data_IF_959638604674
#
_entry.id   IF_959638604674
#
_cell.length_a   1.000
_cell.length_b   1.000
_cell.length_c   1.000
_cell.angle_alpha   90.00
_cell.angle_beta   90.00
_cell.angle_gamma   90.00
#
_symmetry.space_group_name_H-M   'P 1'
#
loop_
_entity.id
_entity.type
_entity.pdbx_description
1 polymer ?
#
# COMPACT_ATOMS: atom_id res chain seq x y z
N UNK A 1 -15.87 3.38 -20.40
CA UNK A 1 -15.52 4.22 -18.83
C UNK A 1 -17.04 3.92 -18.08
N UNK A 2 -17.07 2.91 -16.63
CA UNK A 2 -18.19 3.39 -15.81
C UNK A 2 -18.26 4.43 -15.63
N UNK A 3 -20.07 4.75 -14.98
CA UNK A 3 -19.69 6.12 -14.02
C UNK A 3 -19.05 6.04 -12.59
N UNK A 4 -18.96 7.04 -12.60
CA UNK A 4 -18.08 7.20 -11.12
C UNK A 4 -18.05 8.55 -10.28
N UNK A 5 -18.78 8.65 -9.03
CA UNK A 5 -18.22 9.96 -8.68
C UNK A 5 -16.71 10.30 -8.04
N UNK A 6 -15.78 11.16 -7.93
CA UNK A 6 -15.04 11.27 -7.35
C UNK A 6 -14.71 12.94 -6.33
N UNK A 7 -14.58 11.93 -5.25
CA UNK A 7 -14.17 12.66 -4.20
C UNK A 7 -13.18 12.88 -3.30
N UNK A 8 -11.94 13.90 -3.51
CA UNK A 8 -11.03 13.86 -2.50
C UNK A 8 -10.77 14.41 -1.41
N UNK A 9 -10.88 13.72 -0.33
CA UNK A 9 -10.42 14.66 1.31
C UNK A 9 -9.40 15.04 1.56
N UNK A 10 -8.61 14.34 1.73
CA UNK A 10 -7.16 14.15 2.06
C UNK A 10 -6.74 15.80 1.72
N UNK A 11 -5.98 16.52 2.58
CA UNK A 11 -4.90 17.69 2.33
C UNK A 11 -3.75 17.39 2.50
N UNK A 12 -3.21 17.71 1.25
CA UNK A 12 -1.87 17.31 1.32
C UNK A 12 -0.87 17.96 1.27
N UNK A 13 0.15 18.01 2.13
CA UNK A 13 1.49 18.90 2.51
C UNK A 13 3.02 18.66 2.15
N UNK A 14 3.17 18.92 1.58
CA UNK A 14 4.30 17.88 0.23
C UNK A 14 5.68 18.89 0.18
N UNK A 15 6.62 18.07 0.60
CA UNK A 15 8.21 18.91 0.51
C UNK A 15 8.98 19.14 1.27
N UNK A 16 10.26 19.83 1.59
CA UNK A 16 10.91 19.55 2.77
C UNK A 16 10.28 20.77 3.74
N UNK A 17 10.24 20.34 4.88
CA UNK A 17 10.02 21.07 6.44
C UNK A 17 8.26 21.06 6.31
N UNK A 18 7.63 20.13 5.51
CA UNK A 18 6.25 20.56 5.40
C UNK A 18 5.99 20.07 6.73
N UNK A 19 5.98 18.77 7.55
CA UNK A 19 5.64 19.30 8.88
C UNK A 19 5.98 20.64 9.73
N UNK A 20 6.76 21.09 10.15
CA UNK A 20 7.37 22.21 10.45
C UNK A 20 6.16 23.57 9.88
N UNK A 21 6.27 23.86 8.79
CA UNK A 21 5.76 24.86 8.12
C UNK A 21 3.71 24.22 8.34
N UNK A 22 3.46 23.16 8.71
CA UNK A 22 1.83 22.80 8.14
C UNK A 22 1.03 22.55 9.78
N UNK A 23 2.27 21.58 10.62
CA UNK A 23 1.34 20.93 11.41
C UNK A 23 0.79 21.26 12.63
N UNK A 24 1.43 22.67 12.83
CA UNK A 24 1.23 23.71 14.14
C UNK A 24 -0.37 24.23 13.75
N UNK A 25 -0.72 24.52 12.54
CA UNK A 25 -1.88 24.92 11.98
C UNK A 25 -3.08 23.57 11.89
N UNK A 26 -2.46 22.82 11.32
CA UNK A 26 -3.94 21.44 11.93
C UNK A 26 -4.16 21.02 13.33
N UNK A 27 -3.53 21.08 13.62
CA UNK A 27 -3.72 20.75 15.14
C UNK A 27 -4.25 21.72 16.34
N UNK A 28 -4.55 22.79 15.35
CA UNK A 28 -5.10 23.87 16.12
C UNK A 28 -7.14 23.57 15.91
N UNK A 29 -7.50 22.80 15.30
CA UNK A 29 -8.20 22.55 14.31
C UNK A 29 -9.06 20.89 15.55
N UNK A 30 -8.04 20.66 16.03
CA UNK A 30 -8.63 19.23 16.84
C UNK A 30 -8.44 19.05 18.36
N UNK A 31 -8.75 18.14 19.16
CA UNK A 31 -8.59 18.54 20.73
C UNK A 31 -7.29 18.23 21.31
N UNK A 32 -7.28 18.46 22.45
CA UNK A 32 -5.63 18.05 22.94
C UNK A 32 -5.58 16.84 23.48
N UNK A 33 -6.06 15.79 23.18
CA UNK A 33 -5.31 14.45 23.76
C UNK A 33 -5.04 13.72 22.69
N UNK A 34 -3.85 14.02 22.32
CA UNK A 34 -3.43 13.81 20.89
C UNK A 34 -2.51 11.64 20.96
N UNK A 35 -3.16 10.63 20.56
CA UNK A 35 -2.35 9.67 19.82
C UNK A 35 -1.11 9.67 19.08
N UNK A 36 0.00 9.81 19.43
CA UNK A 36 1.07 10.05 18.80
C UNK A 36 1.62 8.38 18.52
N UNK A 37 1.04 8.06 17.35
CA UNK A 37 1.36 6.52 16.85
C UNK A 37 2.59 6.02 15.91
N UNK A 38 3.46 5.12 16.14
CA UNK A 38 4.29 5.07 15.26
C UNK A 38 4.92 3.58 15.39
N UNK A 39 5.94 2.85 14.78
CA UNK A 39 6.22 1.31 14.82
C UNK A 39 7.16 1.39 15.75
N UNK A 40 8.55 0.70 15.45
CA UNK A 40 9.88 0.55 16.19
C UNK A 40 10.31 1.32 16.49
N UNK A 41 10.31 2.56 16.61
CA UNK A 41 11.12 3.85 17.13
C UNK A 41 12.20 4.18 16.04
N UNK A 42 12.16 4.21 15.01
CA UNK A 42 13.38 4.74 13.94
C UNK A 42 13.15 6.24 13.81
N UNK A 43 11.83 6.28 13.71
CA UNK A 43 11.39 8.32 13.94
C UNK A 43 12.49 8.96 15.04
N UNK A 44 12.84 8.34 16.79
CA UNK A 44 13.58 8.60 17.43
C UNK A 44 14.65 8.79 16.81
N UNK A 45 15.29 8.11 16.35
CA UNK A 45 16.68 7.43 16.31
C UNK A 45 17.43 8.77 14.78
N UNK A 46 15.97 9.33 14.28
CA UNK A 46 16.54 9.94 12.67
C UNK A 46 16.15 11.47 13.07
N UNK A 47 15.02 11.95 14.69
CA UNK A 47 15.02 13.49 14.75
C UNK A 47 13.28 13.27 14.37
N UNK A 48 12.77 12.86 13.96
CA UNK A 48 11.31 13.23 13.60
C UNK A 48 10.34 13.23 14.82
N UNK A 49 10.65 12.52 15.84
CA UNK A 49 9.84 12.33 16.87
C UNK A 49 9.84 13.43 17.68
N UNK A 50 11.59 13.99 17.85
CA UNK A 50 11.45 15.11 18.56
C UNK A 50 11.28 16.03 18.21
N UNK A 51 11.41 16.32 16.33
CA UNK A 51 10.75 17.66 16.24
C UNK A 51 8.76 17.63 16.09
N UNK A 52 8.39 16.67 15.96
CA UNK A 52 7.12 16.34 16.09
C UNK A 52 6.51 16.57 17.03
N UNK A 53 7.17 15.82 18.42
CA UNK A 53 6.73 16.75 19.85
C UNK A 53 6.86 17.59 20.37
N UNK A 54 8.03 18.26 19.46
CA UNK A 54 8.63 19.75 20.18
C UNK A 54 6.79 20.90 19.47
N UNK A 55 6.51 20.54 18.51
CA UNK A 55 5.10 21.27 17.53
C UNK A 55 4.22 21.06 18.72
N UNK A 56 3.74 19.49 19.12
CA UNK A 56 2.77 19.02 19.78
C UNK A 56 2.86 20.05 20.87
N UNK A 57 3.58 19.64 21.68
CA UNK A 57 3.90 20.23 23.19
C UNK A 57 3.95 22.15 22.82
N UNK A 58 4.22 22.57 21.86
CA UNK A 58 4.17 24.09 21.86
C UNK A 58 2.68 24.63 21.09
N UNK A 59 1.98 23.50 20.66
CA UNK A 59 0.29 23.89 20.46
C UNK A 59 -0.51 23.18 22.05
N UNK A 60 -0.11 23.26 22.98
CA UNK A 60 -0.43 22.30 24.40
C UNK A 60 -1.40 21.47 24.24
N UNK A 61 -0.67 20.06 23.28
CA UNK A 61 -1.34 19.14 23.14
C UNK A 61 -0.77 17.92 23.98
N UNK A 62 -1.75 16.90 24.86
CA UNK A 62 -1.54 16.05 25.73
C UNK A 62 -1.04 14.71 24.73
N UNK A 63 0.33 14.42 25.22
CA UNK A 63 0.92 12.97 23.68
C UNK A 63 0.61 11.60 24.82
N UNK A 64 -0.18 11.04 24.07
CA UNK A 64 -0.58 9.87 23.71
C UNK A 64 0.51 8.45 23.20
N UNK A 65 1.11 8.11 23.86
CA UNK A 65 2.43 7.16 22.61
C UNK A 65 1.68 5.73 22.55
N UNK A 66 1.59 5.72 21.74
CA UNK A 66 1.36 4.42 20.93
C UNK A 66 2.17 4.10 20.39
N UNK A 67 3.02 2.91 20.65
CA UNK A 67 4.17 2.01 20.24
C UNK A 67 4.05 0.93 19.60
N UNK A 68 5.21 0.47 18.72
CA UNK A 68 5.37 -0.85 18.49
C UNK A 68 4.07 -1.25 17.32
N UNK A 69 3.90 -0.53 16.48
CA UNK A 69 3.22 -0.91 15.33
C UNK A 69 4.13 -1.08 14.39
N UNK A 70 3.97 -3.30 13.77
CA UNK A 70 4.47 -3.79 13.01
C UNK A 70 4.30 -3.63 11.36
N UNK A 71 5.37 -4.52 10.99
CA UNK A 71 4.86 -4.71 9.32
C UNK A 71 3.71 -5.44 9.65
N UNK A 72 2.79 -5.47 8.44
CA UNK A 72 1.88 -6.44 8.68
C UNK A 72 1.38 -5.98 9.99
N UNK A 73 0.53 -4.63 10.21
CA UNK A 73 -0.02 -5.04 11.54
C UNK A 73 -0.98 -5.84 11.63
N UNK A 74 -1.50 -6.05 13.29
CA UNK A 74 -2.10 -7.26 13.67
C UNK A 74 -3.29 -6.61 14.14
N UNK A 75 -4.48 -7.39 14.23
CA UNK A 75 -5.74 -7.33 14.82
C UNK A 75 -5.68 -6.51 15.79
N UNK A 76 -4.42 -7.62 16.80
CA UNK A 76 -4.59 -7.38 18.42
C UNK A 76 -3.83 -6.80 18.34
N UNK A 77 -3.30 -5.41 17.71
CA UNK A 77 -2.20 -3.88 17.75
C UNK A 77 -3.87 -2.94 17.82
N UNK A 78 -4.61 -3.58 16.90
CA UNK A 78 -5.14 -2.38 16.72
C UNK A 78 -6.42 -2.64 17.92
N UNK A 79 -6.90 -3.37 18.31
CA UNK A 79 -7.45 -3.90 19.75
C UNK A 79 -6.63 -2.88 21.00
N UNK A 80 -5.32 -3.14 20.92
CA UNK A 80 -4.40 -2.31 21.92
C UNK A 80 -4.79 -0.88 21.44
N UNK A 81 -4.44 -0.18 20.50
CA UNK A 81 -4.97 1.48 20.07
C UNK A 81 -6.01 1.75 20.75
N UNK A 82 -7.20 1.08 20.60
CA UNK A 82 -8.64 1.21 20.63
C UNK A 82 -8.91 1.26 22.23
N UNK A 83 -7.98 0.06 22.61
CA UNK A 83 -8.44 0.45 24.15
C UNK A 83 -7.55 2.02 24.88
N UNK A 84 -6.06 1.79 24.38
CA UNK A 84 -5.56 3.06 25.08
C UNK A 84 -6.17 4.58 24.62
N UNK A 85 -6.59 4.48 23.44
CA UNK A 85 -7.80 5.66 22.90
C UNK A 85 -8.63 6.11 23.58
N UNK A 86 -9.47 5.12 24.07
CA UNK A 86 -10.51 4.94 25.12
C UNK A 86 -9.91 5.52 26.45
N UNK A 87 -9.19 5.00 27.09
CA UNK A 87 -9.00 4.92 28.50
C UNK A 87 -8.37 6.67 28.30
N UNK A 88 -7.55 6.95 27.66
CA UNK A 88 -6.93 8.31 27.77
C UNK A 88 -7.97 9.76 27.19
N UNK A 89 -9.10 9.67 26.83
CA UNK A 89 -10.39 10.44 26.12
C UNK A 89 -9.43 10.68 24.32
N UNK A 90 -8.65 10.13 23.82
CA UNK A 90 -8.26 10.24 22.67
C UNK A 90 -9.25 11.70 21.71
N UNK A 91 -8.90 12.46 21.19
CA UNK A 91 -9.59 13.14 19.96
C UNK A 91 -8.62 13.47 19.07
N UNK A 92 -7.69 13.05 18.54
CA UNK A 92 -7.15 13.33 17.46
C UNK A 92 -5.61 11.98 17.60
N UNK A 93 -5.21 11.71 16.29
CA UNK A 93 -4.92 10.52 15.65
C UNK A 93 -3.35 10.91 14.74
N UNK A 94 -2.17 11.35 15.29
CA UNK A 94 -1.69 11.60 14.84
C UNK A 94 -0.49 10.02 14.52
N UNK A 95 -0.63 9.51 13.14
CA UNK A 95 0.31 8.95 12.77
C UNK A 95 1.42 8.76 11.73
N UNK A 96 2.80 8.10 12.44
CA UNK A 96 4.19 8.76 12.26
C UNK A 96 4.80 7.69 11.38
N UNK A 97 4.15 7.33 10.49
CA UNK A 97 5.72 5.82 9.57
C UNK A 97 4.88 6.08 8.52
N UNK A 98 4.98 4.42 7.83
CA UNK A 98 4.57 3.84 7.18
C UNK A 98 3.29 3.26 6.69
N UNK A 99 2.66 2.56 5.75
CA UNK A 99 1.17 2.31 5.17
C UNK A 99 1.12 1.14 6.21
N UNK A 100 2.01 0.42 6.95
CA UNK A 100 1.39 -0.35 8.19
C UNK A 100 0.86 0.50 9.73
N UNK A 101 1.85 1.52 10.11
CA UNK A 101 1.20 2.50 11.21
C UNK A 101 -0.38 3.13 10.67
N UNK A 102 -0.10 3.44 9.55
CA UNK A 102 -1.50 4.49 8.96
C UNK A 102 -2.33 3.47 8.56
N UNK A 103 -2.46 2.80 8.30
CA UNK A 103 -3.55 1.41 8.43
C UNK A 103 -4.02 0.99 9.98
N UNK A 104 -3.20 0.22 10.90
CA UNK A 104 -3.64 0.50 12.19
C UNK A 104 -4.29 1.34 12.74
N UNK A 105 -3.69 3.12 12.09
CA UNK A 105 -4.54 3.85 13.13
C UNK A 105 -6.01 4.27 12.20
N UNK A 106 -6.16 3.99 10.84
CA UNK A 106 -7.72 4.09 10.16
C UNK A 106 -8.37 3.03 11.55
N UNK A 107 -8.41 1.87 11.27
CA UNK A 107 -9.02 1.02 12.29
C UNK A 107 -8.96 1.33 13.58
N UNK A 108 -7.79 1.87 14.50
CA UNK A 108 -7.94 2.27 15.90
C UNK A 108 -9.17 3.13 15.57
N UNK A 109 -9.01 4.34 15.10
CA UNK A 109 -10.08 5.55 14.63
C UNK A 109 -11.58 5.14 14.91
N UNK A 110 -11.93 4.02 14.14
CA UNK A 110 -13.01 3.99 14.26
C UNK A 110 -13.23 2.59 15.06
N UNK A 111 -12.84 1.49 15.66
CA UNK A 111 -12.90 0.65 16.90
C UNK A 111 -13.24 1.39 18.07
N UNK A 112 -12.44 2.64 18.19
CA UNK A 112 -12.98 3.70 19.51
C UNK A 112 -14.13 3.66 19.61
N UNK A 113 -14.99 3.80 18.42
CA UNK A 113 -16.73 4.15 18.77
C UNK A 113 -17.43 3.37 18.49
N UNK A 114 -17.18 2.19 18.30
CA UNK A 114 -18.26 1.14 18.02
C UNK A 114 -17.88 0.49 19.32
N UNK A 115 -19.39 0.21 19.86
CA UNK A 115 -19.49 -1.55 20.81
C UNK A 115 -19.39 -2.81 20.48
N UNK A 116 -19.24 -3.32 19.58
CA UNK A 116 -18.89 -4.03 18.74
C UNK A 116 -17.58 -4.28 17.78
N UNK A 117 -17.01 -5.60 17.92
CA UNK A 117 -15.63 -5.94 17.36
C UNK A 117 -15.89 -5.45 15.62
N UNK A 118 -15.22 -4.60 15.23
CA UNK A 118 -15.01 -4.22 13.85
C UNK A 118 -14.52 -5.54 13.19
N UNK A 119 -14.12 -6.40 13.23
CA UNK A 119 -14.19 -7.04 12.04
C UNK A 119 -14.94 -8.00 11.94
N UNK A 120 -16.26 -8.35 12.68
CA UNK A 120 -17.42 -9.20 13.06
C UNK A 120 -18.43 -8.17 12.44
N UNK A 121 -18.33 -7.03 12.68
CA UNK A 121 -18.84 -5.85 12.04
C UNK A 121 -19.00 -5.98 10.24
N UNK A 122 -17.75 -5.85 10.23
CA UNK A 122 -17.32 -5.52 8.65
C UNK A 122 -17.81 -6.90 8.04
N UNK A 123 -16.53 -7.85 8.55
CA UNK A 123 -16.60 -9.51 7.55
C UNK A 123 -17.99 -10.24 7.71
N UNK A 124 -18.63 -9.99 8.99
CA UNK A 124 -19.63 -10.97 9.81
C UNK A 124 -21.51 -10.60 9.45
N UNK A 125 -20.74 -9.25 9.46
CA UNK A 125 -22.33 -8.49 9.49
C UNK A 125 -22.24 -7.67 7.61
N UNK A 126 -21.42 -7.34 7.23
CA UNK A 126 -21.62 -6.16 5.90
C UNK A 126 -21.57 -4.80 6.51
N UNK A 127 -20.91 -4.49 7.75
CA UNK A 127 -21.73 -3.00 8.71
C UNK A 127 -20.56 -2.27 8.66
N UNK A 128 -20.44 -1.24 8.02
CA UNK A 128 -19.11 -0.28 8.09
C UNK A 128 -19.22 0.72 9.10
N UNK A 129 -18.09 1.13 9.88
CA UNK A 129 -18.11 1.66 10.67
C UNK A 129 -18.58 3.38 9.89
N UNK A 130 -19.04 4.39 11.42
CA UNK A 130 -19.92 5.66 10.65
C UNK A 130 -19.16 6.80 11.74
N UNK A 131 -18.61 6.57 13.10
CA UNK A 131 -17.55 7.46 13.51
C UNK A 131 -15.94 7.14 13.67
N UNK A 132 -15.58 8.00 13.59
CA UNK A 132 -14.07 7.76 13.73
C UNK A 132 -13.16 9.23 14.40
N UNK A 133 -12.12 8.86 15.15
CA UNK A 133 -11.10 9.96 15.69
C UNK A 133 -10.81 10.24 14.66
N UNK A 134 -11.03 12.04 14.22
CA UNK A 134 -10.41 12.83 13.03
C UNK A 134 -8.28 12.72 13.32
N UNK A 135 -7.69 12.54 12.12
CA UNK A 135 -6.70 11.76 11.62
C UNK A 135 -5.61 12.82 11.20
N UNK A 136 -4.25 12.72 11.35
CA UNK A 136 -3.30 13.28 10.40
C UNK A 136 -2.14 12.45 10.56
N UNK A 137 -1.67 11.98 8.64
CA UNK A 137 -0.36 11.34 9.27
C UNK A 137 0.84 12.21 8.83
N UNK A 138 1.78 11.67 8.91
CA UNK A 138 3.31 12.08 8.69
C UNK A 138 4.01 10.79 7.91
N UNK A 139 4.06 10.91 6.86
CA UNK A 139 4.64 9.70 6.06
C UNK A 139 6.21 9.68 5.96
N UNK A 140 6.22 8.39 6.80
CA UNK A 140 8.33 8.06 6.74
C UNK A 140 8.51 7.12 5.55
N UNK A 141 7.26 6.18 5.40
CA UNK A 141 8.17 5.65 4.37
C UNK A 141 7.11 5.33 3.43
N UNK A 142 6.90 4.85 2.25
CA UNK A 142 6.05 5.01 0.94
C UNK A 142 6.28 3.34 0.49
N UNK A 143 5.05 3.66 -0.55
CA UNK A 143 4.81 2.22 -1.20
C UNK A 143 3.25 2.04 -1.55
N UNK A 144 2.54 2.17 -0.09
CA UNK A 144 1.15 1.68 0.18
C UNK A 144 0.07 3.08 -0.21
N UNK A 145 0.55 4.09 -0.26
CA UNK A 145 -0.10 5.10 -0.45
C UNK A 145 -1.33 5.44 0.20
N UNK A 146 -1.11 4.39 1.48
CA UNK A 146 -2.47 4.38 2.86
C UNK A 146 -2.76 5.50 3.38
N UNK A 147 -1.92 6.99 3.56
CA UNK A 147 -2.34 8.06 3.78
C UNK A 147 -3.31 8.74 2.53
N UNK A 148 -3.69 8.04 1.90
CA UNK A 148 -4.61 8.82 0.55
C UNK A 148 -5.79 8.00 -0.01
N UNK A 149 -5.99 6.88 1.27
CA UNK A 149 -7.30 6.10 1.17
C UNK A 149 -8.03 5.55 2.45
N UNK A 150 -8.61 5.38 2.40
CA UNK A 150 -9.51 4.78 3.57
C UNK A 150 -9.66 3.63 3.88
N UNK A 151 -8.97 2.75 2.85
CA UNK A 151 -8.92 1.31 3.05
C UNK A 151 -7.54 0.81 4.23
N UNK A 152 -8.08 -0.19 5.05
CA UNK A 152 -6.91 -0.56 6.12
C UNK A 152 -6.18 -2.07 5.85
N UNK A 153 -5.08 -2.28 5.53
CA UNK A 153 -4.77 -4.28 5.56
C UNK A 153 -3.92 -4.17 6.70
N UNK A 154 -5.17 -5.08 7.78
CA UNK A 154 -5.07 -5.50 8.85
C UNK A 154 -4.83 -7.56 8.83
N UNK A 155 -4.30 -8.30 9.90
CA UNK A 155 -3.66 -8.89 10.36
C UNK A 155 -4.39 -9.86 11.10
N UNK A 156 -4.98 -10.40 10.91
CA UNK A 156 -5.66 -11.30 12.27
C UNK A 156 -5.54 -12.83 12.05
N UNK A 157 -4.61 -12.26 13.06
CA UNK A 157 -4.14 -13.65 13.29
C UNK A 157 -4.26 -15.33 13.43
N UNK A 158 -5.35 -15.30 14.14
CA UNK A 158 -5.73 -16.34 14.74
C UNK A 158 -6.75 -16.95 13.83
N UNK A 159 -7.42 -15.91 12.82
CA UNK A 159 -8.06 -16.54 11.49
C UNK A 159 -7.04 -16.63 10.28
N UNK A 160 -5.38 -16.08 10.71
CA UNK A 160 -4.87 -16.55 9.34
C UNK A 160 -5.48 -15.79 7.66
N UNK A 161 -5.52 -14.85 8.52
CA UNK A 161 -6.44 -13.64 7.22
C UNK A 161 -6.03 -12.60 7.51
N UNK A 162 -5.65 -11.99 6.59
CA UNK A 162 -4.49 -10.58 6.03
C UNK A 162 -5.90 -9.91 4.64
N UNK A 163 -6.40 -9.24 5.31
CA UNK A 163 -7.30 -8.36 4.19
C UNK A 163 -7.93 -7.09 4.34
N UNK A 164 -8.75 -6.10 3.83
CA UNK A 164 -8.72 -5.03 4.34
C UNK A 164 -9.66 -4.50 5.25
N UNK A 165 -9.82 -4.00 6.32
CA UNK A 165 -10.97 -3.20 6.44
C UNK A 165 -11.02 -1.75 6.29
N UNK A 166 -12.41 -1.29 6.46
CA UNK A 166 -12.82 0.19 6.30
C UNK A 166 -12.76 1.46 7.03
N UNK A 167 -11.94 1.95 7.22
CA UNK A 167 -11.68 3.09 7.91
C UNK A 167 -12.23 4.89 7.79
N UNK A 168 -11.48 5.51 8.22
CA UNK A 168 -11.72 7.18 7.37
C UNK A 168 -10.58 7.33 6.82
N UNK A 169 -10.93 8.80 5.96
CA UNK A 169 -9.61 9.05 5.23
C UNK A 169 -9.16 10.03 6.95
N UNK A 170 -8.04 10.22 6.49
CA UNK A 170 -7.04 10.90 6.96
C UNK A 170 -7.36 12.66 6.65
N UNK A 171 -7.90 13.97 7.48
CA UNK A 171 -7.69 14.84 7.60
C UNK A 171 -6.29 15.69 6.23
N UNK A 172 -5.45 15.68 6.97
CA UNK A 172 -4.66 15.67 6.20
C UNK A 172 -3.26 14.70 6.24
N UNK A 173 -1.82 14.74 5.25
CA UNK A 173 -0.89 14.15 5.14
C UNK A 173 0.34 14.71 4.74
N UNK A 174 1.15 14.61 5.66
CA UNK A 174 2.84 15.55 5.23
C UNK A 174 3.35 14.11 4.84
N UNK A 175 3.77 14.68 3.08
CA UNK A 175 5.30 13.91 2.76
C UNK A 175 6.38 15.02 2.78
N UNK A 176 7.21 14.74 3.65
CA UNK A 176 8.28 15.22 3.91
C UNK A 176 9.35 14.28 3.18
N UNK A 177 10.03 14.78 1.58
CA UNK A 177 10.79 13.53 0.67
C UNK A 177 12.05 13.36 1.93
N UNK A 178 12.57 14.53 3.16
CA UNK A 178 13.82 13.96 3.33
C UNK A 178 13.43 12.87 4.80
N UNK A 179 12.19 12.74 4.82
CA UNK A 179 12.04 11.76 6.06
C UNK A 179 12.14 10.22 5.20
N UNK A 180 12.31 10.70 3.96
CA UNK A 180 12.32 8.97 3.24
C UNK A 180 14.06 8.63 3.08
N UNK A 181 14.83 9.29 3.15
CA UNK A 181 16.10 9.31 3.06
C UNK A 181 16.84 8.20 3.99
N UNK A 182 16.44 8.46 5.20
CA UNK A 182 16.78 7.12 5.98
C UNK A 182 16.12 5.90 5.97
N UNK A 183 15.05 5.62 5.19
CA UNK A 183 15.14 4.35 4.76
C UNK A 183 15.90 3.18 4.71
N UNK A 184 15.82 1.87 4.83
CA UNK A 184 16.52 1.47 4.65
C UNK A 184 16.30 0.40 2.97
N UNK A 185 17.30 0.62 2.25
CA UNK A 185 17.40 0.48 0.75
C UNK A 185 16.47 -0.83 -0.21
N UNK A 186 16.39 -1.80 1.17
CA UNK A 186 15.55 -2.78 0.63
C UNK A 186 14.01 -2.27 0.93
N UNK A 187 13.77 -1.26 1.77
CA UNK A 187 12.40 -0.57 2.01
C UNK A 187 11.84 -0.35 0.62
N UNK A 188 13.23 1.17 0.37
CA UNK A 188 12.34 1.92 -0.97
C UNK A 188 12.68 0.86 -2.03
N UNK A 189 12.74 -0.46 -2.48
CA UNK A 189 12.77 -0.99 -3.38
C UNK A 189 11.69 -1.95 -3.32
N UNK A 190 11.61 -2.03 -2.26
CA UNK A 190 10.03 -2.93 -1.91
C UNK A 190 8.74 -2.27 -2.05
N UNK A 191 8.87 -0.57 -1.55
CA UNK A 191 7.88 0.26 -1.43
C UNK A 191 7.71 0.69 -3.06
N UNK A 192 8.96 0.71 -3.76
CA UNK A 192 8.53 1.39 -4.96
C UNK A 192 7.64 0.11 -6.15
N UNK A 193 8.20 -0.94 -5.92
CA UNK A 193 7.50 -2.58 -6.73
C UNK A 193 6.53 -2.37 -6.01
N UNK A 194 5.84 -2.13 -4.72
CA UNK A 194 4.39 -2.22 -4.28
C UNK A 194 3.58 -1.21 -5.01
N UNK A 195 3.90 0.30 -5.06
CA UNK A 195 3.55 1.38 -6.38
C UNK A 195 3.57 0.65 -7.76
N UNK A 196 4.46 -0.10 -7.88
CA UNK A 196 4.03 -0.15 -9.49
C UNK A 196 3.38 -1.49 -9.36
N UNK A 197 3.19 -2.08 -8.37
CA UNK A 197 1.90 -3.37 -8.45
C UNK A 197 0.41 -2.82 -8.33
N UNK A 198 0.27 -1.85 -7.35
CA UNK A 198 -0.91 -0.72 -7.29
C UNK A 198 -1.29 -0.38 -8.78
N UNK A 199 -0.50 0.18 -9.19
CA UNK A 199 0.01 1.16 -10.56
C UNK A 199 -1.02 -0.21 -11.57
N UNK A 200 -0.40 -1.63 -11.97
CA UNK A 200 -0.30 -2.48 -13.00
C UNK A 200 -1.65 -3.62 -12.80
N UNK A 201 -2.41 -3.43 -11.43
CA UNK A 201 -3.21 -4.16 -11.16
C UNK A 201 -4.62 -3.27 -11.21
N UNK A 202 -4.50 -1.82 -10.95
CA UNK A 202 -5.64 -1.24 -11.59
C UNK A 202 -5.52 -1.10 -12.76
N UNK A 203 -4.36 -0.78 -13.61
CA UNK A 203 -4.36 -0.96 -15.18
C UNK A 203 -5.09 -2.13 -15.58
N UNK A 204 -4.69 -3.48 -15.12
CA UNK A 204 -5.36 -4.65 -16.05
C UNK A 204 -7.15 -4.84 -15.55
N UNK A 205 -7.45 -3.64 -14.51
CA UNK A 205 -9.38 -3.58 -13.99
C UNK A 205 -9.97 -3.67 -15.08
N UNK A 206 -11.33 -3.90 -15.69
CA UNK A 206 -12.49 -3.30 -15.94
C UNK A 206 -13.04 -2.30 -15.63
N UNK A 207 -13.40 -1.74 -17.24
CA UNK A 207 -13.63 -2.26 -18.47
C UNK A 207 -12.26 -2.30 -19.20
N UNK A 208 -12.04 -2.95 -20.08
CA UNK A 208 -10.48 -2.66 -20.80
C UNK A 208 -10.31 -1.78 -22.00
N UNK A 209 -11.30 -0.88 -22.33
CA UNK A 209 -11.11 -0.01 -23.24
C UNK A 209 -10.33 0.94 -22.54
N UNK A 210 -9.28 1.44 -23.27
CA UNK A 210 -8.25 2.57 -22.21
C UNK A 210 -8.55 3.88 -22.55
N UNK A 211 -8.72 4.57 -21.06
CA UNK A 211 -9.22 5.57 -20.75
C UNK A 211 -8.30 6.83 -20.50
N UNK A 212 -8.21 7.75 -19.96
CA UNK A 212 -7.48 8.85 -19.40
C UNK A 212 -6.76 8.28 -18.62
N UNK A 213 -7.57 7.88 -17.43
CA UNK A 213 -6.75 7.07 -16.08
C UNK A 213 -5.64 6.24 -16.35
N UNK A 214 -5.87 5.26 -17.64
CA UNK A 214 -4.75 4.66 -17.61
C UNK A 214 -3.76 4.98 -18.59
N UNK A 215 -3.66 6.20 -18.91
CA UNK A 215 -2.74 7.47 -19.65
C UNK A 215 -1.94 7.93 -18.28
N UNK A 216 -3.33 8.46 -17.20
CA UNK A 216 -1.68 8.71 -16.01
C UNK A 216 -1.44 7.93 -15.56
N UNK A 217 -1.63 6.35 -15.27
CA UNK A 217 -1.05 5.34 -14.68
C UNK A 217 -0.01 4.71 -15.53
N UNK A 218 -0.13 4.65 -17.05
CA UNK A 218 1.24 4.60 -17.76
C UNK A 218 2.44 5.96 -17.25
N UNK A 219 1.74 6.67 -17.02
CA UNK A 219 3.46 7.99 -16.48
C UNK A 219 3.43 7.60 -15.13
N UNK A 220 2.58 7.61 -14.19
CA UNK A 220 3.50 7.04 -13.19
C UNK A 220 3.95 5.51 -13.05
N UNK A 221 3.80 4.36 -13.38
CA UNK A 221 4.35 3.47 -13.77
C UNK A 221 6.10 3.90 -14.00
N UNK A 222 6.27 4.60 -15.52
CA UNK A 222 7.66 5.19 -16.07
C UNK A 222 7.92 6.39 -15.06
N UNK A 223 7.55 6.71 -14.21
CA UNK A 223 7.88 7.46 -13.09
C UNK A 223 8.95 6.68 -12.42
N UNK A 224 7.85 5.53 -11.85
CA UNK A 224 8.28 5.10 -10.77
C UNK A 224 9.95 4.17 -10.97
N UNK A 225 9.78 3.45 -12.09
CA UNK A 225 10.64 2.81 -13.10
C UNK A 225 11.75 3.54 -13.25
N UNK A 226 11.83 5.07 -13.40
CA UNK A 226 12.83 5.38 -13.73
C UNK A 226 14.00 6.38 -12.22
N UNK A 227 12.67 6.33 -11.15
CA UNK A 227 12.98 7.68 -10.14
C UNK A 227 13.73 6.04 -9.04
N UNK A 228 13.09 4.96 -9.29
CA UNK A 228 13.71 3.67 -8.31
C UNK A 228 15.11 3.40 -8.88
N UNK A 229 15.61 3.75 -10.39
CA UNK A 229 16.55 3.56 -10.85
C UNK A 229 18.21 4.47 -10.91
N UNK A 230 17.43 5.47 -10.52
CA UNK A 230 17.74 6.67 -9.97
C UNK A 230 18.61 6.73 -8.69
N UNK A 231 17.49 6.26 -7.53
CA UNK A 231 17.71 6.57 -6.08
C UNK A 231 18.54 4.66 -5.94
N UNK A 232 18.51 3.92 -6.64
CA UNK A 232 19.90 2.73 -7.05
C UNK A 232 21.06 3.14 -6.77
N UNK A 233 21.41 4.39 -7.87
CA UNK A 233 23.10 4.90 -8.33
C UNK A 233 22.98 5.65 -6.90
N UNK A 234 22.33 6.63 -6.75
CA UNK A 234 22.21 7.61 -5.78
C UNK A 234 21.54 7.76 -4.73
N UNK A 235 21.45 6.53 -3.50
CA UNK A 235 20.74 6.38 -2.40
C UNK A 235 20.00 8.08 -1.78
N UNK A 236 20.94 9.18 -1.91
CA UNK A 236 20.12 10.26 -1.43
C UNK A 236 19.67 11.41 -2.19
N UNK A 237 19.45 10.86 -3.49
CA UNK A 237 18.72 11.74 -4.38
C UNK A 237 17.73 12.28 -4.07
N UNK A 238 17.88 13.25 -3.58
CA UNK A 238 16.15 13.88 -3.10
C UNK A 238 15.04 13.90 -3.85
N UNK A 239 15.27 14.20 -4.95
CA UNK A 239 14.17 14.54 -6.38
C UNK A 239 14.09 12.99 -6.76
N UNK A 240 14.55 11.70 -6.86
CA UNK A 240 14.16 10.70 -7.27
C UNK A 240 13.29 10.34 -5.83
N UNK A 241 13.46 10.54 -4.33
CA UNK A 241 12.77 10.14 -2.99
C UNK A 241 11.62 11.23 -3.20
N UNK A 242 11.68 12.46 -3.96
CA UNK A 242 10.14 12.98 -3.74
C UNK A 242 9.58 12.57 -4.88
N UNK A 243 9.83 12.41 -5.99
CA UNK A 243 8.98 11.27 -7.04
C UNK A 243 8.30 9.74 -6.68
N UNK A 244 9.36 9.33 -6.21
CA UNK A 244 8.72 7.79 -5.51
C UNK A 244 7.32 8.26 -4.70
N UNK A 245 7.62 9.10 -3.68
CA UNK A 245 6.93 9.18 -2.35
C UNK A 245 5.48 9.72 -3.01
N UNK A 246 5.34 10.86 -4.31
CA UNK A 246 4.34 11.26 -5.12
C UNK A 246 4.04 10.01 -5.60
N UNK A 247 4.43 9.39 -6.24
CA UNK A 247 4.06 8.03 -7.07
C UNK A 247 3.07 7.20 -6.80
N UNK A 248 3.74 6.64 -5.32
CA UNK A 248 3.11 5.79 -4.42
C UNK A 248 1.66 6.70 -3.61
N UNK A 249 1.26 8.04 -3.87
CA UNK A 249 0.38 8.91 -3.46
C UNK A 249 -0.71 8.75 -4.16
N UNK A 250 -0.44 8.75 -5.56
CA UNK A 250 -0.91 9.19 -6.88
C UNK A 250 -1.49 7.51 -7.30
N UNK A 251 -0.86 6.76 -6.83
CA UNK A 251 -1.19 5.47 -7.18
C UNK A 251 -2.39 5.05 -6.38
N UNK A 252 -2.87 5.68 -5.16
CA UNK A 252 -3.72 4.79 -4.30
C UNK A 252 -4.77 6.39 -3.78
N UNK A 253 -4.68 7.51 -4.30
CA UNK A 253 -5.75 8.73 -4.48
C UNK A 253 -6.50 8.43 -4.80
N UNK A 254 -7.02 7.18 -5.88
CA UNK A 254 -8.09 6.57 -6.17
C UNK A 254 -8.29 7.64 -7.69
N UNK A 255 -7.54 8.55 -8.50
CA UNK A 255 -7.47 9.01 -9.52
C UNK A 255 -7.07 8.01 -10.59
N UNK A 256 -6.25 6.85 -10.68
CA UNK A 256 -6.65 5.82 -11.33
C UNK A 256 -7.79 5.00 -11.36
N UNK A 257 -7.86 4.66 -10.21
CA UNK A 257 -9.30 3.74 -10.59
C UNK A 257 -10.64 4.25 -11.31
N UNK A 258 -10.80 5.78 -11.61
CA UNK A 258 -11.53 6.41 -11.87
C UNK A 258 -12.69 5.69 -13.30
N UNK A 259 -13.85 5.18 -13.00
CA UNK A 259 -14.28 4.52 -14.12
C UNK A 259 -13.49 3.00 -14.51
N UNK A 260 -13.08 2.48 -13.45
CA UNK A 260 -12.46 1.29 -13.40
C UNK A 260 -12.67 0.28 -12.20
N UNK A 261 -13.24 -0.71 -12.25
CA UNK A 261 -13.02 -2.22 -11.05
C UNK A 261 -11.35 -2.81 -11.40
N UNK A 262 -10.77 -2.62 -10.38
CA UNK A 262 -9.43 -3.07 -10.31
C UNK A 262 -9.27 -4.76 -10.48
N UNK A 263 -8.41 -5.24 -10.78
CA UNK A 263 -7.88 -6.46 -10.73
C UNK A 263 -7.40 -7.11 -9.42
N UNK A 264 -6.36 -6.16 -8.71
CA UNK A 264 -5.66 -6.31 -7.62
C UNK A 264 -5.49 -8.07 -6.86
N UNK A 265 -5.25 -9.09 -8.13
CA UNK A 265 -5.74 -10.41 -7.38
C UNK A 265 -4.26 -10.40 -7.03
N UNK A 266 -2.75 -10.08 -7.33
CA UNK A 266 -1.57 -10.56 -7.11
C UNK A 266 -1.52 -10.13 -5.48
N UNK A 267 -2.37 -8.73 -5.37
CA UNK A 267 -2.68 -8.48 -3.67
C UNK A 267 -3.27 -9.54 -3.39
N UNK A 268 -4.44 -9.99 -3.00
CA UNK A 268 -5.11 -10.97 -2.82
C UNK A 268 -4.73 -12.08 -2.80
N UNK A 269 -3.85 -13.12 -3.07
CA UNK A 269 -2.97 -13.96 -3.39
C UNK A 269 -1.60 -13.44 -2.32
N UNK A 270 -0.57 -12.56 -2.29
CA UNK A 270 0.09 -12.29 -1.21
C UNK A 270 -0.22 -11.92 -0.04
N UNK A 271 -1.76 -11.19 0.35
CA UNK A 271 -2.46 -10.89 1.77
C UNK A 271 -2.26 -12.19 2.26
N UNK A 272 -2.61 -13.38 1.54
CA UNK A 272 -2.70 -14.58 2.39
C UNK A 272 -1.31 -15.21 2.65
N UNK A 273 -0.43 -15.17 1.52
CA UNK A 273 0.93 -15.42 1.84
C UNK A 273 1.36 -14.90 2.74
N UNK A 274 1.41 -13.63 3.42
CA UNK A 274 1.48 -12.87 4.27
C UNK A 274 1.09 -13.22 5.67
N UNK A 275 0.01 -13.52 5.62
CA UNK A 275 -1.05 -13.80 6.41
C UNK A 275 -0.64 -15.41 7.40
N UNK A 276 0.22 -16.01 6.34
CA UNK A 276 1.05 -17.86 6.94
C UNK A 276 1.92 -17.51 7.15
N UNK A 277 2.83 -16.33 6.43
CA UNK A 277 4.34 -16.10 6.71
C UNK A 277 5.08 -14.68 6.80
N UNK A 278 4.24 -13.82 7.48
CA UNK A 278 4.96 -12.76 7.74
C UNK A 278 5.72 -11.85 6.90
N UNK A 279 5.69 -12.34 5.49
CA UNK A 279 6.47 -11.87 4.54
C UNK A 279 6.61 -10.30 4.47
N UNK A 280 7.48 -10.06 3.84
CA UNK A 280 7.85 -8.66 3.06
C UNK A 280 6.84 -8.50 2.04
N UNK A 281 6.00 -7.57 1.95
CA UNK A 281 4.39 -7.48 0.54
C UNK A 281 5.14 -6.88 -0.43
N UNK A 282 5.82 -5.93 -0.64
CA UNK A 282 6.38 -5.74 -1.61
C UNK A 282 7.29 -6.83 -2.36
N UNK A 283 7.90 -7.66 -1.14
CA UNK A 283 9.06 -8.82 -2.03
C UNK A 283 7.86 -9.80 -2.58
N UNK A 284 6.84 -10.47 -1.86
CA UNK A 284 5.89 -11.42 -2.37
C UNK A 284 5.23 -10.55 -3.39
N UNK A 285 5.18 -9.80 -3.38
CA UNK A 285 4.13 -9.45 -4.98
C UNK A 285 5.27 -9.48 -6.28
N UNK A 286 6.58 -9.19 -6.14
CA UNK A 286 7.33 -9.31 -7.04
C UNK A 286 7.86 -10.87 -7.30
N UNK A 287 7.31 -11.26 -6.64
CA UNK A 287 7.72 -13.28 -6.94
C UNK A 287 6.11 -13.62 -7.58
N UNK A 288 4.93 -13.41 -6.97
CA UNK A 288 3.51 -13.83 -7.54
C UNK A 288 3.67 -13.18 -8.79
N UNK A 289 3.58 -11.39 -9.07
CA UNK A 289 3.25 -11.30 -10.43
C UNK A 289 3.74 -12.12 -12.11
N UNK A 290 4.95 -12.12 -11.78
CA UNK A 290 5.49 -12.40 -13.08
C UNK A 290 4.85 -14.01 -13.27
N UNK A 291 4.80 -14.86 -12.40
CA UNK A 291 4.11 -15.92 -12.78
C UNK A 291 2.71 -15.68 -12.97
N UNK A 292 1.94 -15.33 -12.15
CA UNK A 292 0.83 -14.66 -12.18
C UNK A 292 0.60 -14.78 -13.85
N UNK A 293 0.77 -13.23 -14.40
CA UNK A 293 1.10 -12.83 -15.49
C UNK A 293 1.10 -13.67 -16.72
N UNK A 294 1.80 -14.52 -16.52
CA UNK A 294 1.80 -15.82 -17.41
C UNK A 294 0.93 -16.71 -17.45
N UNK A 295 -0.13 -16.58 -16.29
CA UNK A 295 -1.22 -17.27 -16.55
C UNK A 295 -2.67 -16.91 -17.08
N UNK A 296 -2.50 -15.40 -16.84
CA UNK A 296 -3.92 -14.75 -17.32
C UNK A 296 -3.50 -13.91 -18.51
N UNK A 297 -2.08 -13.31 -18.78
CA UNK A 297 -1.93 -12.44 -19.66
C UNK A 297 -2.96 -12.50 -21.21
N UNK A 298 -3.54 -14.09 -21.81
CA UNK A 298 -4.23 -14.34 -22.77
C UNK A 298 -5.88 -13.74 -22.47
N UNK A 299 -6.24 -13.43 -21.41
CA UNK A 299 -7.81 -13.21 -20.88
C UNK A 299 -7.27 -11.72 -21.41
N UNK A 300 -6.50 -11.13 -21.30
CA UNK A 300 -6.46 -9.56 -22.20
C UNK A 300 -5.20 -9.10 -22.56
N UNK A 301 -4.92 -9.59 -23.43
CA UNK A 301 -3.55 -9.92 -24.62
C UNK A 301 -3.28 -8.14 -24.83
N UNK A 302 -3.94 -7.16 -25.12
CA UNK A 302 -4.10 -6.17 -25.32
C UNK A 302 -3.73 -5.02 -24.81
N UNK A 303 -4.52 -5.41 -23.30
CA UNK A 303 -3.28 -4.26 -21.82
C UNK A 303 -2.19 -5.18 -21.72
N UNK A 304 -1.74 -5.94 -21.64
CA UNK A 304 -0.72 -6.55 -21.77
C UNK A 304 0.50 -5.74 -22.76
N UNK A 305 0.15 -6.28 -23.59
CA UNK A 305 0.61 -5.62 -25.29
C UNK A 305 0.77 -4.07 -24.89
N UNK A 306 0.27 -3.83 -25.04
CA UNK A 306 0.14 -1.63 -24.36
C UNK A 306 0.81 -1.05 -23.23
N UNK A 307 0.67 -2.40 -22.35
CA UNK A 307 2.02 -2.07 -20.74
C UNK A 307 3.66 -2.36 -21.49
N UNK A 308 3.58 -3.10 -22.39
CA UNK A 308 4.73 -3.44 -22.99
C UNK A 308 5.46 -2.54 -23.78
N UNK A 309 4.81 -1.52 -24.34
CA UNK A 309 4.89 -0.53 -25.36
C UNK A 309 4.81 0.73 -24.31
N UNK A 310 4.12 0.90 -24.09
CA UNK A 310 3.88 2.45 -22.99
C UNK A 310 4.56 2.52 -21.83
N UNK A 311 5.13 1.35 -21.22
CA UNK A 311 5.59 1.47 -19.67
C UNK A 311 6.98 1.07 -19.65
N UNK A 312 7.17 -0.33 -20.83
CA UNK A 312 8.52 -0.69 -21.02
C UNK A 312 9.38 -0.43 -22.38
N UNK A 313 8.58 0.69 -23.08
CA UNK A 313 9.26 0.87 -24.44
C UNK A 313 9.44 -0.15 -24.92
N UNK A 314 8.87 -1.55 -25.32
CA UNK A 314 9.51 -2.45 -26.10
C UNK A 314 8.60 -1.89 -27.52
N UNK A 315 9.25 -2.02 -28.75
CA UNK A 315 8.86 -1.83 -30.51
C UNK A 315 7.72 -3.12 -30.44
N UNK A 316 6.56 -2.74 -30.97
CA UNK A 316 5.82 -3.61 -31.64
C UNK A 316 5.81 -4.18 -33.04
N UNK A 317 7.00 -3.58 -33.10
CA UNK A 317 6.80 -4.01 -35.53
C UNK A 317 7.45 -5.25 -35.55
N UNK A 318 6.82 -6.15 -36.32
CA UNK A 318 6.72 -7.39 -36.87
C UNK A 318 6.13 -8.29 -35.84
N UNK A 319 5.83 -7.70 -34.16
CA UNK A 319 5.37 -8.87 -33.04
C UNK A 319 4.18 -9.34 -33.24
N UNK A 320 3.27 -9.94 -33.10
CA UNK A 320 1.48 -10.03 -32.50
C UNK A 320 1.46 -9.65 -31.19
N UNK A 321 0.57 -9.16 -31.03
CA UNK A 321 -0.01 -8.90 -29.66
C UNK A 321 0.52 -9.98 -28.29
N UNK A 322 -0.05 -10.71 -28.23
CA UNK A 322 0.18 -12.10 -27.82
C UNK A 322 1.74 -12.38 -27.33
N UNK A 323 2.80 -11.53 -28.91
CA UNK A 323 4.44 -12.04 -28.47
C UNK A 323 4.65 -10.82 -27.38
N UNK A 324 4.18 -9.37 -27.47
CA UNK A 324 4.11 -8.39 -26.88
C UNK A 324 4.07 -8.58 -25.75
N UNK A 325 3.08 -8.68 -25.83
CA UNK A 325 2.30 -8.99 -24.20
C UNK A 325 3.17 -9.86 -23.69
N UNK A 326 3.84 -10.90 -23.80
CA UNK A 326 4.73 -11.99 -23.23
C UNK A 326 6.28 -10.79 -23.04
N UNK A 327 6.48 -10.45 -24.16
CA UNK A 327 8.08 -9.74 -23.54
C UNK A 327 7.87 -8.46 -22.54
N UNK A 328 6.77 -8.40 -22.58
CA UNK A 328 6.25 -7.06 -21.26
C UNK A 328 6.44 -8.13 -20.09
N UNK A 329 6.12 -8.86 -20.17
CA UNK A 329 6.12 -9.69 -18.40
C UNK A 329 7.57 -10.02 -18.43
N UNK A 330 8.53 -10.32 -19.15
CA UNK A 330 10.09 -10.48 -19.23
C UNK A 330 10.54 -9.49 -18.92
N UNK A 331 9.95 -8.62 -19.48
CA UNK A 331 10.56 -7.06 -18.93
C UNK A 331 10.15 -6.74 -17.86
N UNK A 332 9.27 -6.87 -17.11
CA UNK A 332 9.15 -7.02 -15.80
C UNK A 332 9.78 -7.80 -14.98
N UNK A 333 10.01 -9.27 -15.26
CA UNK A 333 10.87 -10.24 -14.40
C UNK A 333 12.11 -9.76 -14.38
N UNK A 334 12.77 -9.26 -15.83
CA UNK A 334 14.00 -8.97 -15.47
C UNK A 334 14.20 -7.59 -14.85
N UNK A 335 13.25 -6.33 -14.39
CA UNK A 335 13.33 -5.66 -13.93
C UNK A 335 13.60 -5.44 -12.06
N UNK A 336 12.31 -6.88 -12.07
CA UNK A 336 12.60 -7.61 -10.32
C UNK A 336 13.71 -7.69 -9.84
N UNK A 337 14.50 -8.63 -11.38
CA UNK A 337 16.04 -9.31 -10.94
C UNK A 337 16.89 -7.70 -11.30
N UNK A 338 16.93 -6.71 -11.87
CA UNK A 338 17.96 -5.83 -11.92
C UNK A 338 17.69 -4.72 -10.62
N UNK A 339 16.72 -4.49 -10.04
CA UNK A 339 16.20 -4.11 -8.68
C UNK A 339 16.74 -4.37 -7.27
N UNK A 340 17.14 -5.99 -7.60
CA UNK A 340 17.57 -6.56 -6.72
C UNK A 340 16.07 -7.51 -5.67
N UNK A 341 14.82 -7.23 -6.23
CA UNK A 341 14.52 -8.34 -5.80
C UNK A 341 14.22 -9.81 -5.57
N UNK A 342 13.51 -10.64 -4.42
CA UNK A 342 13.52 -11.94 -4.63
C UNK A 342 12.42 -12.00 -6.42
N UNK A 343 12.69 -13.53 -6.62
CA UNK A 343 12.22 -14.52 -7.63
C UNK A 343 11.75 -15.23 -7.59
N UNK A 344 11.62 -15.89 -6.33
CA UNK A 344 10.79 -17.01 -5.46
C UNK A 344 10.84 -16.88 -3.92
N UNK A 345 9.88 -17.37 -3.89
CA UNK A 345 9.47 -17.66 -2.43
C UNK A 345 10.60 -18.22 -1.13
N UNK A 346 11.13 -19.13 -1.58
CA UNK A 346 12.74 -19.43 -1.37
C UNK A 346 13.62 -18.94 -0.82
N UNK A 347 13.60 -17.63 -1.76
CA UNK A 347 15.23 -16.78 -1.59
C UNK A 347 14.23 -15.27 -0.84
N UNK A 348 12.83 -15.50 -0.44
CA UNK A 348 12.52 -14.79 0.91
C UNK A 348 12.29 -15.50 2.08
N UNK A 349 13.06 -16.48 2.29
CA UNK A 349 13.38 -17.40 3.27
C UNK A 349 11.60 -18.33 3.81
N UNK A 350 10.74 -18.56 2.60
CA UNK A 350 9.44 -19.20 2.94
C UNK A 350 10.05 -20.53 2.96
N UNK A 351 9.22 -21.43 3.73
CA UNK A 351 9.19 -22.70 3.51
C UNK A 351 8.92 -23.30 2.01
N UNK A 352 9.15 -24.15 1.69
CA UNK A 352 8.63 -25.07 0.70
C UNK A 352 7.34 -26.11 1.35
N UNK A 353 7.27 -25.79 2.31
CA UNK A 353 6.07 -26.59 3.22
C UNK A 353 5.84 -25.91 3.57
N UNK A 354 5.59 -24.64 3.16
CA UNK A 354 3.89 -23.82 3.27
C UNK A 354 2.50 -24.29 2.96
N UNK A 355 1.84 -24.45 3.86
CA UNK A 355 0.24 -24.41 3.31
C UNK A 355 -0.04 -23.89 2.66
N UNK A 356 0.47 -23.89 0.97
CA UNK A 356 -0.05 -23.61 -0.26
C UNK A 356 -1.57 -23.57 -0.96
N UNK A 357 -2.32 -24.69 -0.23
CA UNK A 357 -3.54 -25.10 -0.31
C UNK A 357 -4.26 -24.52 0.26
N UNK A 358 -3.77 -23.84 1.47
CA UNK A 358 -5.14 -23.52 2.49
C UNK A 358 -4.80 -21.96 1.73
N UNK A 359 -3.89 -21.62 1.47
CA UNK A 359 -3.72 -19.88 1.10
C UNK A 359 -4.09 -19.83 0.02
N UNK A 360 -4.27 -20.92 -0.97
CA UNK A 360 -5.28 -20.24 -2.18
C UNK A 360 -6.55 -20.47 -1.47
N UNK A 361 -7.32 -21.85 -0.88
CA UNK A 361 -8.94 -21.78 -0.86
C UNK A 361 -9.34 -20.65 0.21
N UNK A 362 -7.98 -19.83 0.75
CA UNK A 362 -8.40 -18.93 1.84
C UNK A 362 -8.59 -17.58 0.59
N UNK A 363 -8.14 -17.32 -0.52
CA UNK A 363 -7.86 -16.24 -0.90
C UNK A 363 -9.09 -15.93 -1.44
N UNK A 364 -9.63 -14.49 -1.43
CA UNK A 364 -10.20 -14.16 -1.94
C UNK A 364 -10.56 -12.84 -2.93
N UNK A 365 -10.89 -13.19 -4.26
CA UNK A 365 -10.70 -12.45 -5.62
C UNK A 365 -11.88 -10.71 -5.77
N UNK A 366 -11.15 -10.48 -5.53
CA UNK A 366 -11.82 -8.91 -6.45
C UNK A 366 -12.75 -9.13 -7.46
N UNK A 367 -13.54 -8.30 -7.73
CA UNK A 367 -14.87 -8.57 -9.09
C UNK A 367 -14.13 -8.06 -10.70
N UNK A 368 -13.31 -7.31 -10.52
CA UNK A 368 -12.00 -6.31 -11.53
C UNK A 368 -11.57 -7.69 -11.93
N UNK A 369 -11.01 -8.95 -11.54
CA UNK A 369 -10.17 -9.63 -12.68
C UNK A 369 -10.05 -9.70 -13.65
N UNK A 370 -9.01 -9.77 -13.82
CA UNK A 370 -8.38 -9.99 -15.44
C UNK A 370 -8.87 -11.25 -15.85
N UNK A 371 -8.70 -12.16 -15.20
CA UNK A 371 -9.06 -13.73 -15.51
C UNK A 371 -9.26 -14.11 -13.12
N UNK A 372 -10.62 -14.33 -13.35
CA UNK A 372 -11.09 -15.12 -11.95
C UNK A 372 -10.68 -15.95 -11.77
N UNK A 373 -9.53 -16.46 -11.42
CA UNK A 373 -8.73 -17.93 -10.82
C UNK A 373 -9.68 -18.39 -9.90
N UNK A 374 -9.90 -19.62 -9.91
CA UNK A 374 -9.54 -20.95 -9.20
C UNK A 374 -9.11 -21.20 -7.97
N UNK A 375 -9.53 -21.92 -6.78
CA UNK A 375 -8.31 -21.82 -5.75
C UNK A 375 -7.13 -23.23 -6.70
N UNK A 376 -7.72 -24.10 -7.39
CA UNK A 376 -6.39 -25.01 -7.86
C UNK A 376 -5.60 -24.15 -8.53
N UNK A 377 -6.28 -23.24 -9.99
CA UNK A 377 -4.83 -22.34 -10.40
C UNK A 377 -4.34 -21.52 -9.30
N UNK A 378 -4.83 -20.56 -8.24
CA UNK A 378 -3.71 -19.72 -6.75
C UNK A 378 -2.51 -21.18 -6.31
N UNK A 379 -3.10 -22.28 -6.45
CA UNK A 379 -2.16 -23.28 -5.92
C UNK A 379 -1.30 -23.77 -6.94
N UNK A 380 -1.67 -24.16 -7.90
CA UNK A 380 -0.24 -24.23 -9.26
C UNK A 380 0.36 -22.91 -9.13
N UNK A 381 -0.45 -21.40 -9.24
CA UNK A 381 1.19 -20.46 -9.47
C UNK A 381 1.81 -20.42 -7.90
N UNK A 382 0.89 -20.57 -6.65
CA UNK A 382 2.14 -20.22 -6.06
C UNK A 382 2.94 -21.38 -5.58
N UNK A 383 2.65 -22.60 -6.25
CA UNK A 383 3.80 -23.78 -6.38
C UNK A 383 4.97 -23.28 -7.28
N UNK A 384 4.29 -22.70 -8.82
CA UNK A 384 5.55 -21.87 -9.73
C UNK A 384 6.54 -20.80 -8.75
N UNK A 385 5.75 -20.33 -8.12
CA UNK A 385 6.49 -19.35 -6.98
C UNK A 385 7.44 -19.42 -6.07
N UNK A 386 8.05 -21.36 -5.80
CA UNK A 386 8.42 -21.78 -5.14
C UNK A 386 10.36 -22.06 -5.35
#
# INVERSE_FOLDING_TARGET
>A
MNSFTFKYPVTVYFGENAAENNLANELKKHGKNVLLAYGGGSIKKNGIYDALASILKAEGKNIIEFTGIMSNPTYAKVQEGAKLARENNVDFILAVGGGSVIDCCKIVSAQVNMDEDIWEAEYGKGKLPTKFIPMGAVVTAFGTGAEMNNGAVITHEEKKLKSALWGAFYDFAILDPTYTITMPMKQVISGSFDTLSHCMETYLGSPRETNLSDEINEAVMRSVIKNLRATLKNPDDKFARSELIWAAAMAENGILKIGKVTDFQAHMIEHQVGAYTDCNHGQGLAVIHPVLYRHIYKNSPEQFARLAKNVWGISGEGKTTEQLALEGIDALAEFIKEVGLPTTFTKMNISPDTDYRAIADTTVLTPGCCKKLTADEIYDILKECV
#
